data_IF_196137376471
#
_entry.id   IF_196137376471
#
_cell.length_a   1.000
_cell.length_b   1.000
_cell.length_c   1.000
_cell.angle_alpha   90.00
_cell.angle_beta   90.00
_cell.angle_gamma   90.00
#
_symmetry.space_group_name_H-M   'P 1'
#
loop_
_entity.id
_entity.type
_entity.pdbx_description
1 polymer ?
#
# COMPACT_ATOMS: atom_id res chain seq x y z
N UNK A 1 -21.75 -19.96 12.93
CA UNK A 1 -21.74 -18.93 12.60
C UNK A 1 -20.63 -18.51 11.18
N UNK A 2 -21.06 -18.11 10.25
CA UNK A 2 -20.06 -18.05 9.02
C UNK A 2 -19.67 -16.65 9.48
N UNK A 3 -18.46 -16.77 9.27
CA UNK A 3 -17.58 -15.43 9.82
C UNK A 3 -17.03 -14.56 8.41
N UNK A 4 -17.74 -13.03 8.54
CA UNK A 4 -18.11 -12.29 7.36
C UNK A 4 -16.49 -12.01 7.00
N UNK A 5 -16.63 -12.10 5.58
CA UNK A 5 -15.68 -11.90 4.74
C UNK A 5 -15.41 -10.56 3.75
N UNK A 6 -14.33 -10.40 3.68
CA UNK A 6 -14.22 -9.16 2.43
C UNK A 6 -13.24 -9.12 2.15
N UNK A 7 -12.42 -7.67 0.98
CA UNK A 7 -11.60 -7.62 0.35
C UNK A 7 -10.60 -6.81 0.96
N UNK A 8 -9.55 -7.22 0.97
CA UNK A 8 -8.54 -6.12 1.87
C UNK A 8 -7.86 -5.91 1.00
N UNK A 9 -6.55 -4.94 1.20
CA UNK A 9 -5.56 -4.32 1.16
C UNK A 9 -4.27 -4.37 1.96
N UNK A 10 -3.05 -4.21 1.59
CA UNK A 10 -2.15 -4.51 2.64
C UNK A 10 -1.14 -3.20 2.00
N UNK A 11 -1.06 -2.20 3.02
CA UNK A 11 -0.46 -1.06 2.40
C UNK A 11 0.86 -1.14 3.21
N UNK A 12 1.98 -0.51 2.58
CA UNK A 12 3.18 0.32 2.99
C UNK A 12 3.44 1.50 3.03
N UNK A 13 3.58 2.06 4.46
CA UNK A 13 3.52 3.46 5.22
C UNK A 13 4.73 4.19 4.96
N UNK A 14 4.65 5.30 4.77
CA UNK A 14 6.82 5.67 5.30
C UNK A 14 6.62 6.12 6.38
N UNK A 15 7.84 6.43 6.75
CA UNK A 15 8.42 6.98 8.51
C UNK A 15 7.79 8.48 8.35
N UNK A 16 7.35 8.58 9.84
CA UNK A 16 6.46 10.02 9.98
C UNK A 16 7.39 11.22 9.66
N UNK A 17 8.42 11.49 9.02
CA UNK A 17 9.42 12.62 8.54
C UNK A 17 8.87 12.80 7.24
N UNK A 18 9.21 11.51 6.60
CA UNK A 18 8.48 11.80 5.14
C UNK A 18 7.20 12.15 4.93
N UNK A 19 6.50 11.27 5.61
CA UNK A 19 5.18 11.12 5.65
C UNK A 19 4.30 12.67 6.39
N UNK A 20 5.02 13.58 6.62
CA UNK A 20 4.66 14.94 7.12
C UNK A 20 5.07 15.86 5.61
N UNK A 21 6.16 15.62 4.75
CA UNK A 21 6.33 16.21 3.84
C UNK A 21 5.06 16.37 2.80
N UNK A 22 4.71 14.83 2.44
CA UNK A 22 4.08 14.27 1.54
C UNK A 22 2.40 14.63 1.74
N UNK A 23 2.26 14.67 2.95
CA UNK A 23 0.95 14.95 3.67
C UNK A 23 0.97 16.45 3.53
N UNK A 24 2.15 17.65 3.63
CA UNK A 24 1.99 19.11 3.38
C UNK A 24 1.17 18.83 1.83
N UNK A 25 2.05 18.35 0.86
CA UNK A 25 1.84 18.21 -1.19
C UNK A 25 0.88 17.76 -0.67
N UNK A 26 0.11 17.02 -0.31
CA UNK A 26 -1.15 16.46 -0.67
C UNK A 26 -2.54 17.42 -0.30
N UNK A 27 -2.41 17.87 1.17
CA UNK A 27 -3.09 19.16 1.36
C UNK A 27 -3.23 20.06 0.11
N UNK A 28 -1.87 20.08 -0.47
CA UNK A 28 -2.08 21.75 -1.17
C UNK A 28 -3.01 20.99 -2.85
N UNK A 29 -2.75 20.05 -2.70
CA UNK A 29 -3.19 19.26 -4.47
C UNK A 29 -4.52 19.16 -3.74
N UNK A 30 -5.53 18.32 -2.91
CA UNK A 30 -6.75 18.10 -2.36
C UNK A 30 -7.79 19.48 -2.47
N UNK A 31 -6.67 20.53 -1.89
CA UNK A 31 -7.43 22.08 -1.97
C UNK A 31 -7.60 22.17 -3.59
N UNK A 32 -6.97 21.78 -4.41
CA UNK A 32 -7.27 22.35 -5.80
C UNK A 32 -8.55 21.60 -6.05
N UNK A 33 -8.26 20.38 -6.29
CA UNK A 33 -8.89 19.23 -7.05
C UNK A 33 -10.11 18.88 -6.51
N UNK A 34 -10.35 19.50 -5.36
CA UNK A 34 -11.37 18.98 -4.12
C UNK A 34 -11.89 17.52 -4.30
N UNK A 35 -10.61 16.52 -3.80
CA UNK A 35 -11.10 14.82 -4.17
C UNK A 35 -10.94 14.66 -2.47
N UNK A 36 -11.60 13.37 -2.58
CA UNK A 36 -12.02 12.55 -1.18
C UNK A 36 -10.37 12.50 -0.19
N UNK A 37 -10.43 12.59 0.54
CA UNK A 37 -9.12 12.41 1.31
C UNK A 37 -8.97 11.03 1.73
N UNK A 38 -7.59 10.16 1.26
CA UNK A 38 -7.28 8.47 1.29
C UNK A 38 -5.64 9.04 2.54
N UNK A 39 -5.35 8.28 3.45
CA UNK A 39 -3.94 8.52 3.99
C UNK A 39 -3.03 7.83 2.79
N UNK A 40 -1.58 8.82 2.84
CA UNK A 40 -1.12 8.47 1.75
C UNK A 40 -0.26 7.06 2.23
N UNK A 41 -0.12 6.25 0.92
CA UNK A 41 0.05 5.04 1.45
C UNK A 41 0.52 4.23 -0.23
N UNK A 42 1.35 2.87 -0.24
CA UNK A 42 1.70 2.13 -1.20
C UNK A 42 0.99 0.95 -1.34
N UNK A 43 0.22 0.83 -2.36
CA UNK A 43 -0.21 -0.92 -1.98
C UNK A 43 0.74 -1.99 -2.54
N UNK A 44 0.98 -2.19 -1.16
CA UNK A 44 1.87 -3.90 -1.99
C UNK A 44 1.31 -4.95 -2.22
N UNK A 45 0.18 -5.59 -1.96
CA UNK A 45 -1.08 -6.55 -2.18
C UNK A 45 -2.49 -5.81 -1.87
N UNK A 46 -3.46 -6.20 -2.84
CA UNK A 46 -4.86 -5.81 -2.81
C UNK A 46 -5.64 -6.96 -3.32
N UNK A 47 -6.96 -7.31 -2.95
CA UNK A 47 -7.63 -8.17 -3.50
C UNK A 47 -7.75 -9.19 -3.05
N UNK A 48 -7.24 -9.32 -1.30
CA UNK A 48 -7.17 -10.45 -0.05
C UNK A 48 -8.22 -10.76 0.09
N UNK A 49 -9.09 -12.05 0.09
CA UNK A 49 -10.30 -12.27 0.03
C UNK A 49 -10.16 -12.85 2.09
N UNK A 50 -10.84 -12.55 3.12
CA UNK A 50 -10.75 -13.29 4.31
C UNK A 50 -11.36 -12.36 5.28
N UNK A 51 -11.53 -12.58 6.85
CA UNK A 51 -11.53 -11.97 7.85
C UNK A 51 -10.51 -11.15 8.44
N UNK A 52 -10.95 -10.42 8.92
CA UNK A 52 -9.56 -9.31 9.44
C UNK A 52 -9.02 -10.41 10.41
N UNK A 53 -9.26 -10.84 11.19
CA UNK A 53 -8.78 -11.92 12.53
C UNK A 53 -7.96 -12.74 11.28
N UNK A 54 -8.66 -13.12 10.58
CA UNK A 54 -7.11 -14.20 10.31
C UNK A 54 -6.57 -13.90 9.45
N UNK A 55 -6.55 -12.57 9.05
CA UNK A 55 -5.60 -12.10 8.13
C UNK A 55 -4.17 -10.99 8.88
N UNK A 56 -4.88 -10.89 10.08
CA UNK A 56 -3.81 -9.90 11.04
C UNK A 56 -3.26 -11.56 11.58
N UNK A 57 -3.71 -12.28 11.91
CA UNK A 57 -3.39 -13.44 12.70
C UNK A 57 -2.18 -13.86 11.26
N UNK A 58 -2.48 -13.88 10.15
CA UNK A 58 -1.22 -14.25 8.75
C UNK A 58 0.17 -13.15 9.12
N UNK A 59 -0.68 -12.57 9.31
CA UNK A 59 0.86 -11.26 9.31
C UNK A 59 1.21 -11.27 10.43
N UNK A 60 1.19 -11.39 11.91
CA UNK A 60 1.93 -11.80 13.10
C UNK A 60 2.31 -12.90 12.81
N UNK A 61 2.23 -13.55 12.55
CA UNK A 61 2.84 -15.02 12.02
C UNK A 61 3.82 -15.00 11.33
N UNK A 62 3.99 -13.82 10.40
CA UNK A 62 5.10 -13.75 9.75
C UNK A 62 6.19 -11.97 9.80
N UNK A 63 5.83 -12.03 10.62
CA UNK A 63 6.22 -10.62 10.87
C UNK A 63 7.47 -10.85 10.82
N UNK A 64 8.77 -11.54 11.19
CA UNK A 64 10.02 -12.04 10.92
C UNK A 64 10.30 -12.32 9.56
N UNK A 65 9.67 -12.32 8.77
CA UNK A 65 9.73 -12.37 7.39
C UNK A 65 10.24 -11.25 6.87
N UNK A 66 9.44 -10.39 7.31
CA UNK A 66 9.13 -8.83 6.96
C UNK A 66 10.39 -7.48 7.27
N UNK A 67 10.56 -6.95 6.50
CA UNK A 67 11.55 -5.59 7.00
C UNK A 67 11.47 -4.23 6.10
N UNK A 68 11.66 -3.17 7.09
CA UNK A 68 11.42 -1.87 6.01
C UNK A 68 12.28 -2.13 5.12
N UNK A 69 11.48 -1.50 3.75
CA UNK A 69 12.85 -1.15 2.60
C UNK A 69 12.37 0.70 2.50
N UNK A 70 13.84 0.72 1.71
CA UNK A 70 13.58 2.22 0.89
C UNK A 70 13.17 2.55 -0.48
N UNK A 71 12.48 3.62 -0.85
CA UNK A 71 12.22 3.70 -2.03
C UNK A 71 12.80 5.13 -3.14
N UNK A 72 12.57 4.88 -4.06
CA UNK A 72 12.52 6.24 -4.27
C UNK A 72 11.56 6.40 -5.65
N UNK A 73 11.13 7.67 -5.43
CA UNK A 73 10.18 8.24 -5.89
C UNK A 73 10.44 8.54 -7.30
N UNK A 74 9.84 8.76 -8.00
CA UNK A 74 10.01 9.02 -10.00
C UNK A 74 9.10 9.96 -10.18
N UNK A 75 8.47 10.15 -11.65
CA UNK A 75 7.71 10.73 -12.08
C UNK A 75 6.31 10.29 -11.56
N UNK A 76 5.84 11.97 -11.57
CA UNK A 76 3.99 11.60 -11.33
C UNK A 76 3.36 10.91 -12.26
N UNK A 77 1.50 10.64 -11.68
CA UNK A 77 1.19 9.73 -13.31
C UNK A 77 -0.26 10.51 -12.29
N UNK A 78 -1.25 10.39 -13.19
CA UNK A 78 -2.91 10.51 -12.99
C UNK A 78 -3.39 9.32 -13.92
N UNK A 79 -4.63 9.17 -13.76
CA UNK A 79 -5.44 8.56 -14.22
C UNK A 79 -6.90 9.03 -13.84
N UNK A 80 -7.48 8.51 -14.91
CA UNK A 80 -9.06 9.04 -14.83
C UNK A 80 -10.17 8.12 -13.50
N UNK A 81 -9.41 7.60 -13.01
CA UNK A 81 -10.37 6.92 -12.21
C UNK A 81 -10.43 7.37 -10.45
N UNK A 82 -11.23 6.67 -9.53
CA UNK A 82 -11.17 7.38 -7.97
C UNK A 82 -9.91 7.14 -7.17
N UNK A 83 -9.70 5.72 -7.71
CA UNK A 83 -8.87 5.33 -6.68
C UNK A 83 -7.02 5.65 -6.99
N UNK A 84 -7.00 6.59 -8.47
CA UNK A 84 -5.62 6.75 -8.94
C UNK A 84 -5.52 7.80 -9.39
N UNK A 85 -6.74 8.64 -9.15
CA UNK A 85 -6.72 9.97 -10.03
C UNK A 85 -5.59 10.79 -10.44
N UNK A 86 -4.38 10.67 -8.78
CA UNK A 86 -2.64 11.60 -8.48
C UNK A 86 -2.02 10.09 -8.24
N UNK A 87 -1.02 10.16 -8.19
CA UNK A 87 -0.26 9.18 -7.59
C UNK A 87 1.37 9.78 -8.07
N UNK A 88 2.24 8.96 -7.49
CA UNK A 88 3.79 9.49 -7.91
C UNK A 88 4.33 7.74 -7.69
N UNK A 89 4.72 7.91 -8.64
CA UNK A 89 5.80 6.51 -8.98
C UNK A 89 6.84 6.26 -8.28
N UNK A 90 7.13 4.87 -8.18
CA UNK A 90 8.33 4.57 -7.41
C UNK A 90 9.01 4.00 -7.94
N UNK A 91 10.66 3.97 -7.87
CA UNK A 91 11.50 3.00 -8.82
C UNK A 91 11.55 1.75 -7.93
N UNK A 92 11.35 0.26 -8.92
CA UNK A 92 11.62 -0.94 -7.96
C UNK A 92 12.89 -1.23 -7.56
N UNK A 93 13.41 -1.56 -6.38
CA UNK A 93 14.72 -2.03 -6.46
C UNK A 93 14.15 -3.42 -5.53
N UNK A 94 15.65 -3.97 -5.08
CA UNK A 94 15.59 -5.84 -5.01
C UNK A 94 14.68 -5.82 -4.19
N UNK A 95 15.10 -5.00 -2.66
CA UNK A 95 14.40 -4.91 -1.74
C UNK A 95 12.67 -4.96 -1.56
N UNK A 96 12.44 -3.63 -2.38
CA UNK A 96 10.57 -3.78 -2.53
C UNK A 96 10.14 -5.18 -3.29
N UNK A 97 11.12 -5.26 -4.27
CA UNK A 97 10.71 -7.36 -4.77
C UNK A 97 10.63 -8.37 -3.82
N UNK A 98 11.83 -8.13 -3.35
CA UNK A 98 11.00 -9.71 -1.83
C UNK A 98 10.88 -9.37 -1.18
N UNK A 99 10.28 -7.83 -0.31
CA UNK A 99 9.47 -7.63 0.36
C UNK A 99 7.87 -8.02 -0.13
N UNK A 100 7.87 -7.55 -1.43
CA UNK A 100 6.29 -7.73 -1.97
C UNK A 100 5.75 -9.38 -2.46
N UNK A 101 7.17 -9.95 -2.63
CA UNK A 101 7.06 -11.71 -2.69
C UNK A 101 6.95 -12.04 -2.04
N UNK A 102 7.13 -12.03 -0.65
CA UNK A 102 6.89 -12.55 0.71
C UNK A 102 5.56 -12.50 0.85
N UNK A 103 5.10 -11.33 1.04
CA UNK A 103 3.53 -10.63 1.01
C UNK A 103 2.51 -11.72 0.59
N UNK A 104 3.07 -11.16 -1.10
CA UNK A 104 1.95 -12.09 -2.18
C UNK A 104 2.12 -13.41 -1.99
N UNK A 105 3.29 -14.39 -1.14
CA UNK A 105 3.26 -15.61 -0.58
C UNK A 105 2.26 -15.98 0.38
N UNK A 106 2.37 -15.21 1.33
CA UNK A 106 1.61 -15.46 2.68
C UNK A 106 0.24 -15.03 2.59
N UNK A 107 -0.06 -14.31 1.73
CA UNK A 107 -1.46 -14.15 1.05
C UNK A 107 -2.52 -14.96 -0.04
N UNK A 108 -1.15 -15.74 -0.77
CA UNK A 108 -1.85 -16.40 -1.53
C UNK A 108 -2.09 -15.61 -2.76
N UNK A 109 -1.56 -14.27 -3.03
CA UNK A 109 -1.99 -13.34 -4.31
C UNK A 109 -0.54 -13.41 -4.90
N UNK A 110 -1.60 -13.32 -6.53
CA UNK A 110 -0.88 -13.06 -8.01
C UNK A 110 0.05 -11.95 -7.84
N UNK A 111 1.15 -12.14 -8.49
CA UNK A 111 2.03 -10.65 -8.42
C UNK A 111 1.45 -9.67 -9.76
N UNK A 112 1.40 -8.76 -9.04
CA UNK A 112 1.17 -7.53 -9.70
C UNK A 112 1.84 -6.28 -10.12
N UNK A 113 3.68 -6.57 -10.59
CA UNK A 113 3.96 -5.23 -11.10
C UNK A 113 3.81 -4.81 -12.07
#
# INVERSE_FOLDING_TARGET
MKKKKFLYSIWARSNNTQLEQLEVLKKKVNKILDGPYFPIHMTISSRILGSEKELIKKMESNLNRLSRFSIETDNYGYKNTFFQSLYINVKKNRKFISQKKIIDTIFNCQPNF
#
